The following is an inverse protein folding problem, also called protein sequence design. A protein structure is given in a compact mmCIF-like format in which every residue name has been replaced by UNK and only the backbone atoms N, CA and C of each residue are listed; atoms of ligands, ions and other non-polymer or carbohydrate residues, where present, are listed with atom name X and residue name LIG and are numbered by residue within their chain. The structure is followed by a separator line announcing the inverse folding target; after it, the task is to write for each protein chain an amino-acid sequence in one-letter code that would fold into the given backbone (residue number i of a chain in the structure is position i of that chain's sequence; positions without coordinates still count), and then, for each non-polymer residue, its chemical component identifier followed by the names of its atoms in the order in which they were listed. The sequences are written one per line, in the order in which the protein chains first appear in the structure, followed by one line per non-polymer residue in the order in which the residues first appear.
data_IF_237404930081
#
_entry.id   IF_237404930081
#
_cell.length_a   1.000
_cell.length_b   1.000
_cell.length_c   1.000
_cell.angle_alpha   90.00
_cell.angle_beta   90.00
_cell.angle_gamma   90.00
#
_symmetry.space_group_name_H-M   'P 1'
#
loop_
_entity.id
_entity.type
_entity.pdbx_description
1 polymer ?
#
# COMPACT_ATOMS: atom_id res chain seq x y z
N UNK A 1 -13.62 4.85 13.20
CA UNK A 1 -13.38 3.43 12.28
C UNK A 1 -12.99 2.42 13.32
N UNK A 2 -12.61 2.75 14.73
CA UNK A 2 -12.59 1.84 15.72
C UNK A 2 -14.33 1.57 16.21
N UNK A 3 -15.23 2.21 16.36
CA UNK A 3 -16.41 1.59 16.86
C UNK A 3 -16.74 0.59 15.50
N UNK A 4 -16.74 1.54 14.32
CA UNK A 4 -17.31 0.75 13.06
C UNK A 4 -16.78 -0.69 13.53
N UNK A 5 -15.55 -0.99 13.41
CA UNK A 5 -14.82 -2.25 12.87
C UNK A 5 -15.53 -3.55 14.74
N UNK A 6 -15.81 -2.42 15.49
CA UNK A 6 -15.79 -3.15 16.78
C UNK A 6 -17.83 -3.94 16.66
N UNK A 7 -18.13 -3.17 15.88
CA UNK A 7 -19.59 -3.74 15.62
C UNK A 7 -19.92 -4.27 14.47
N UNK A 8 -18.85 -4.53 13.51
CA UNK A 8 -18.95 -5.23 12.14
C UNK A 8 -19.20 -6.61 12.51
N UNK A 9 -19.39 -7.40 11.65
CA UNK A 9 -19.61 -8.96 11.15
C UNK A 9 -18.20 -9.31 10.90
N UNK A 10 -17.02 -9.91 11.19
CA UNK A 10 -16.40 -10.28 10.87
C UNK A 10 -16.12 -11.17 10.09
N UNK A 11 -17.52 -12.05 9.81
CA UNK A 11 -17.39 -12.92 8.47
C UNK A 11 -17.91 -12.05 7.45
N UNK A 12 -19.02 -10.69 7.31
CA UNK A 12 -18.81 -10.30 6.66
C UNK A 12 -17.81 -8.74 5.87
N UNK A 13 -17.05 -8.66 6.88
CA UNK A 13 -15.64 -8.47 6.49
C UNK A 13 -14.89 -9.28 5.58
N UNK A 14 -14.70 -10.22 6.23
CA UNK A 14 -13.98 -11.41 4.95
C UNK A 14 -14.09 -11.41 3.85
N UNK A 15 -15.64 -11.81 3.57
CA UNK A 15 -16.41 -11.97 2.69
C UNK A 15 -16.30 -10.59 1.68
N UNK A 16 -16.27 -9.75 2.28
CA UNK A 16 -16.12 -8.31 1.49
C UNK A 16 -14.76 -7.90 0.90
N UNK A 17 -13.48 -7.81 2.30
CA UNK A 17 -12.31 -7.90 1.62
C UNK A 17 -11.58 -8.90 1.03
N UNK A 18 -11.76 -9.79 1.07
CA UNK A 18 -11.27 -10.98 0.63
C UNK A 18 -10.32 -11.63 1.85
N UNK A 19 -9.89 -10.86 2.65
CA UNK A 19 -9.00 -10.93 3.97
C UNK A 19 -9.31 -12.37 5.11
N UNK A 20 -8.98 -13.39 5.14
CA UNK A 20 -9.43 -14.95 5.56
C UNK A 20 -9.54 -14.01 7.08
N UNK A 21 -10.64 -14.89 7.98
CA UNK A 21 -10.92 -14.48 8.79
C UNK A 21 -10.64 -15.95 10.21
N UNK A 22 -9.99 -16.04 11.24
CA UNK A 22 -10.17 -17.67 11.68
C UNK A 22 -10.77 -17.30 13.13
N UNK A 23 -12.05 -17.31 12.94
CA UNK A 23 -13.39 -17.47 14.00
C UNK A 23 -12.75 -18.06 15.74
N UNK A 24 -11.62 -19.10 15.84
CA UNK A 24 -10.98 -19.82 16.89
C UNK A 24 -9.89 -18.68 17.33
N UNK A 25 -9.04 -17.98 16.31
CA UNK A 25 -8.34 -17.24 16.97
C UNK A 25 -8.68 -16.03 16.81
N UNK A 26 -9.74 -15.60 16.09
CA UNK A 26 -10.32 -14.19 15.91
C UNK A 26 -9.58 -13.27 15.25
N UNK A 27 -8.72 -13.64 14.35
CA UNK A 27 -7.81 -12.64 13.62
C UNK A 27 -8.24 -12.71 12.34
N UNK A 28 -8.13 -11.71 11.86
CA UNK A 28 -7.81 -11.53 9.75
C UNK A 28 -6.56 -11.89 10.44
N UNK A 29 -5.76 -12.31 8.77
CA UNK A 29 -4.40 -12.55 8.05
C UNK A 29 -4.81 -11.93 7.07
N UNK A 30 -3.68 -10.61 6.78
CA UNK A 30 -2.67 -10.09 6.04
C UNK A 30 -1.61 -9.76 5.69
N UNK A 31 -1.70 -9.88 4.24
CA UNK A 31 -0.10 -9.17 4.32
C UNK A 31 0.11 -7.38 4.37
N UNK A 32 0.96 -6.88 4.22
CA UNK A 32 1.19 -5.42 4.18
C UNK A 32 2.59 -5.49 3.81
N UNK A 33 3.13 -4.73 2.34
CA UNK A 33 4.17 -4.39 2.03
C UNK A 33 5.00 -6.05 2.38
N UNK A 34 4.65 -7.17 1.72
CA UNK A 34 5.36 -8.12 2.13
C UNK A 34 5.58 -9.04 3.11
N UNK A 35 5.08 -8.32 4.19
CA UNK A 35 5.00 -8.67 5.66
C UNK A 35 3.68 -8.95 5.87
N UNK A 36 3.46 -10.77 6.40
CA UNK A 36 2.21 -11.03 6.84
C UNK A 36 2.03 -10.92 8.48
N UNK A 37 0.89 -10.36 8.82
CA UNK A 37 -0.07 -9.88 10.31
C UNK A 37 -0.81 -10.72 10.39
N UNK A 38 -1.17 -10.51 11.53
CA UNK A 38 -2.30 -11.33 11.92
C UNK A 38 -3.30 -9.47 13.20
N UNK A 39 -4.30 -9.68 12.94
CA UNK A 39 -5.32 -8.51 12.99
C UNK A 39 -6.40 -8.64 14.04
N UNK A 40 -6.16 -8.59 15.23
CA UNK A 40 -7.28 -9.40 15.89
C UNK A 40 -8.65 -8.28 16.43
N UNK A 41 -9.63 -8.78 16.25
CA UNK A 41 -10.78 -8.87 16.23
C UNK A 41 -11.47 -8.94 17.72
N UNK A 42 -12.39 -7.99 18.50
CA UNK A 42 -12.59 -6.65 17.94
C UNK A 42 -11.68 -6.04 18.28
N UNK A 43 -10.63 -5.96 18.86
CA UNK A 43 -9.72 -4.66 19.78
C UNK A 43 -8.85 -4.08 18.96
N UNK A 44 -8.44 -4.85 17.56
CA UNK A 44 -7.09 -4.16 16.44
C UNK A 44 -5.89 -4.26 17.07
N UNK A 45 -6.10 -5.18 17.66
CA UNK A 45 -4.35 -5.67 18.38
C UNK A 45 -4.10 -6.61 16.84
N UNK A 46 -2.42 -6.10 16.60
CA UNK A 46 -1.75 -6.04 15.52
C UNK A 46 -0.70 -7.01 16.22
N UNK A 47 -0.42 -7.77 15.68
CA UNK A 47 0.91 -8.81 15.46
C UNK A 47 1.43 -9.17 14.18
N UNK A 48 2.78 -9.30 13.89
CA UNK A 48 3.56 -9.95 12.60
C UNK A 48 3.78 -11.21 12.47
N UNK A 49 4.52 -11.85 11.64
CA UNK A 49 4.73 -13.00 11.98
C UNK A 49 6.00 -13.42 12.74
N UNK A 50 5.93 -14.16 13.56
CA UNK A 50 7.29 -13.98 14.54
C UNK A 50 8.40 -14.96 13.84
N UNK A 51 8.05 -15.22 12.80
CA UNK A 51 9.83 -15.87 12.13
C UNK A 51 10.11 -14.88 11.10
N UNK A 52 9.58 -13.41 10.75
CA UNK A 52 9.41 -12.42 9.85
C UNK A 52 11.09 -11.83 10.23
N UNK A 53 11.92 -11.28 9.24
CA UNK A 53 13.38 -11.19 9.55
C UNK A 53 13.40 -9.56 9.18
N UNK A 54 12.14 -8.92 8.57
CA UNK A 54 12.38 -7.72 7.70
C UNK A 54 12.67 -6.55 8.59
N UNK A 55 12.70 -6.74 9.67
CA UNK A 55 13.42 -5.31 10.94
C UNK A 55 12.77 -4.41 10.97
N UNK A 56 11.29 -3.59 10.16
CA UNK A 56 10.47 -3.01 10.38
C UNK A 56 9.30 -3.42 10.23
N UNK A 57 8.59 -3.71 10.77
CA UNK A 57 6.92 -3.36 10.97
C UNK A 57 5.51 -2.32 10.40
N UNK A 58 5.72 -2.02 9.82
CA UNK A 58 5.10 -0.52 9.06
C UNK A 58 3.47 -0.83 9.77
N UNK A 59 2.62 -1.87 9.96
CA UNK A 59 1.56 -1.97 10.86
C UNK A 59 1.18 -2.08 12.27
N UNK A 60 2.65 -2.40 12.47
CA UNK A 60 2.71 -1.77 14.35
C UNK A 60 3.77 -0.73 14.74
N UNK A 61 4.16 0.12 13.72
CA UNK A 61 4.60 1.33 14.27
C UNK A 61 4.24 2.14 13.17
N UNK A 62 3.47 1.84 12.23
CA UNK A 62 3.35 3.80 11.22
C UNK A 62 1.97 4.02 11.64
N UNK A 63 1.14 4.78 11.80
CA UNK A 63 -0.21 5.32 12.03
C UNK A 63 -0.88 5.33 10.83
N UNK A 64 -0.12 5.98 10.02
CA UNK A 64 -0.88 5.89 8.42
C UNK A 64 -0.80 4.29 8.04
N UNK A 65 -0.30 3.10 8.36
CA UNK A 65 -0.91 2.16 8.21
C UNK A 65 -1.17 1.09 8.27
N UNK A 66 -1.40 1.92 9.94
CA UNK A 66 -2.67 1.26 10.82
C UNK A 66 -4.36 1.79 10.25
N UNK A 67 -4.55 3.30 10.10
CA UNK A 67 -5.73 3.87 9.31
C UNK A 67 -5.84 3.08 8.03
N UNK A 68 -5.13 2.86 7.45
CA UNK A 68 -4.89 2.40 6.13
C UNK A 68 -5.81 1.12 6.07
N UNK A 69 -5.04 0.12 6.92
CA UNK A 69 -5.69 -1.23 7.41
C UNK A 69 -7.04 -1.70 7.66
N UNK A 70 -7.17 -0.39 8.98
CA UNK A 70 -8.71 -0.58 9.73
C UNK A 70 -9.58 0.24 8.56
N UNK A 71 -9.46 0.96 8.03
CA UNK A 71 -9.94 1.95 6.87
C UNK A 71 -11.40 0.49 5.84
N UNK A 72 -9.78 -0.08 5.01
CA UNK A 72 -10.38 -0.89 4.37
C UNK A 72 -10.96 -2.41 4.93
N UNK A 73 -10.77 -2.74 6.20
CA UNK A 73 -11.42 -3.87 7.24
C UNK A 73 -12.59 -3.22 7.37
N UNK A 74 -13.04 -1.86 7.51
CA UNK A 74 -14.63 -1.76 7.53
C UNK A 74 -15.32 -1.38 6.48
N UNK A 75 -14.34 -0.63 5.27
CA UNK A 75 -15.53 0.23 3.95
C UNK A 75 -15.01 -0.46 2.76
N UNK A 76 -13.70 -1.20 2.46
CA UNK A 76 -13.06 -1.98 1.33
C UNK A 76 -13.71 -2.78 0.95
N UNK A 77 -13.27 -2.89 -0.18
CA UNK A 77 -14.09 -3.99 -1.01
C UNK A 77 -12.86 -5.01 -1.71
N UNK A 78 -12.93 -6.42 -1.86
CA UNK A 78 -12.02 -6.59 -2.98
C UNK A 78 -12.35 -6.67 -4.15
N UNK A 79 -11.45 -6.85 -5.74
CA UNK A 79 -11.64 -7.41 -6.61
C UNK A 79 -10.53 -7.07 -7.28
N UNK A 80 -10.36 -8.44 -8.24
CA UNK A 80 -9.40 -8.97 -9.32
C UNK A 80 -8.92 -7.71 -9.74
N UNK A 81 -7.50 -6.96 -10.13
CA UNK A 81 -7.04 -6.80 -11.12
C UNK A 81 -7.44 -7.13 -12.31
N UNK A 82 -7.52 -5.96 -13.01
CA UNK A 82 -7.46 -6.39 -14.90
C UNK A 82 -6.15 -6.52 -15.36
N UNK A 83 -5.11 -6.03 -14.50
CA UNK A 83 -3.63 -6.04 -15.01
C UNK A 83 -3.18 -4.50 -15.33
N UNK A 84 -3.83 -3.45 -15.55
CA UNK A 84 -4.12 -2.55 -16.03
C UNK A 84 -3.04 -1.84 -14.78
N UNK A 85 -2.75 -0.34 -14.96
CA UNK A 85 -2.39 0.55 -13.73
C UNK A 85 -2.61 1.92 -14.34
N UNK A 86 -3.22 2.44 -13.56
CA UNK A 86 -3.57 3.86 -13.33
C UNK A 86 -2.81 5.47 -12.63
N UNK A 87 -2.52 6.25 -13.05
CA UNK A 87 -1.86 7.42 -12.32
C UNK A 87 -2.79 7.72 -11.17
N UNK A 88 -2.39 8.61 -10.30
CA UNK A 88 -3.30 9.03 -9.61
C UNK A 88 -4.26 9.97 -9.54
N UNK A 89 -4.51 10.93 -10.78
CA UNK A 89 -4.92 11.87 -11.57
C UNK A 89 -6.40 10.78 -12.28
N UNK A 90 -6.31 9.54 -12.56
CA UNK A 90 -7.27 8.80 -13.44
C UNK A 90 -7.73 8.16 -12.42
N UNK A 91 -7.48 7.98 -10.70
CA UNK A 91 -8.38 7.68 -9.53
C UNK A 91 -9.99 8.30 -9.82
N UNK A 92 -10.76 7.90 -9.09
CA UNK A 92 -11.71 8.72 -8.60
C UNK A 92 -11.67 9.89 -7.35
N UNK A 93 -11.40 11.22 -7.70
CA UNK A 93 -11.57 12.57 -6.98
C UNK A 93 -9.95 12.67 -7.31
N UNK A 94 -9.00 11.93 -7.66
CA UNK A 94 -7.62 12.10 -8.20
C UNK A 94 -7.38 13.52 -8.44
N UNK A 95 -8.07 14.29 -9.36
CA UNK A 95 -7.74 15.63 -9.54
C UNK A 95 -7.48 16.50 -8.77
N UNK A 96 -9.00 16.47 -7.56
CA UNK A 96 -9.53 17.08 -6.34
C UNK A 96 -7.82 17.17 -5.71
N UNK A 97 -7.24 16.04 -5.19
CA UNK A 97 -6.03 15.54 -4.12
C UNK A 97 -4.84 15.89 -4.95
N UNK A 98 -4.40 15.79 -6.29
CA UNK A 98 -3.32 15.39 -7.16
C UNK A 98 -2.20 16.67 -6.61
N UNK A 99 -2.53 17.93 -6.20
CA UNK A 99 -1.47 18.61 -5.89
C UNK A 99 -0.98 18.20 -4.32
N UNK A 100 -1.59 17.87 -3.32
CA UNK A 100 -1.15 16.92 -2.37
C UNK A 100 -0.10 15.78 -2.77
N UNK A 101 -0.73 14.73 -3.82
CA UNK A 101 -0.15 13.92 -3.64
C UNK A 101 1.34 14.07 -4.44
N UNK A 102 1.36 15.08 -5.19
CA UNK A 102 2.32 15.17 -6.11
C UNK A 102 3.39 15.64 -4.90
N UNK A 103 2.99 16.43 -4.04
CA UNK A 103 4.00 17.29 -3.28
C UNK A 103 4.45 16.14 -1.96
N UNK A 104 3.44 15.68 -1.70
CA UNK A 104 3.37 14.31 -0.92
C UNK A 104 4.34 13.07 -0.70
N UNK A 105 4.33 12.44 -1.99
CA UNK A 105 4.49 11.18 -2.86
C UNK A 105 5.45 11.47 -3.83
N UNK A 106 5.10 12.10 -5.17
CA UNK A 106 5.77 12.04 -6.04
C UNK A 106 7.18 13.04 -5.79
N UNK A 107 7.33 14.09 -5.24
CA UNK A 107 8.69 14.80 -4.79
C UNK A 107 8.81 14.38 -4.23
N UNK A 108 8.43 13.64 -2.82
CA UNK A 108 9.64 13.07 -1.92
C UNK A 108 10.08 11.48 -2.03
N UNK A 109 9.49 10.74 -3.15
CA UNK A 109 10.40 9.68 -4.11
C UNK A 109 11.16 10.59 -4.69
N UNK A 110 10.92 10.80 -5.44
CA UNK A 110 11.99 11.76 -6.28
C UNK A 110 12.73 12.35 -5.47
N UNK A 111 13.28 13.44 -5.01
CA UNK A 111 14.36 14.23 -4.29
C UNK A 111 14.78 12.90 -3.43
N UNK A 112 14.12 12.37 -2.64
CA UNK A 112 14.18 11.34 -1.82
C UNK A 112 15.56 10.31 -2.22
N UNK A 113 15.42 9.91 -3.88
CA UNK A 113 15.86 8.69 -4.04
C UNK A 113 16.20 8.71 -5.26
N UNK A 114 15.87 9.71 -5.87
CA UNK A 114 16.34 9.86 -7.53
C UNK A 114 17.65 9.76 -8.18
N UNK A 115 18.48 10.46 -7.58
CA UNK A 115 19.84 10.53 -7.23
C UNK A 115 20.65 9.44 -6.47
N UNK A 116 19.88 8.46 -5.49
CA UNK A 116 20.09 7.22 -4.63
C UNK A 116 19.42 6.40 -5.09
N UNK A 117 19.70 5.67 -6.60
CA UNK A 117 18.72 4.57 -7.02
C UNK A 117 19.57 3.22 -6.42
N UNK A 118 20.69 3.57 -5.62
CA UNK A 118 20.92 2.03 -4.94
C UNK A 118 20.07 1.75 -3.52
N UNK A 119 20.30 2.88 -3.16
CA UNK A 119 19.21 3.25 -1.40
C UNK A 119 17.85 2.67 -2.16
N UNK A 120 16.87 3.25 -3.25
CA UNK A 120 15.69 2.61 -3.62
C UNK A 120 16.02 1.02 -4.04
N UNK A 121 16.76 0.58 -4.77
CA UNK A 121 16.43 -0.61 -5.10
C UNK A 121 16.90 -1.48 -3.73
N UNK A 122 17.39 -1.31 -2.87
CA UNK A 122 17.42 -2.09 -1.48
C UNK A 122 16.48 -1.70 -0.79
N UNK A 123 15.91 -0.78 -0.67
CA UNK A 123 14.41 -0.54 -0.39
C UNK A 123 13.54 -1.25 -0.63
N UNK A 124 13.51 -1.76 -1.72
CA UNK A 124 12.28 -2.01 -2.79
C UNK A 124 12.93 -3.75 -2.72
N UNK A 125 13.63 -4.17 -2.75
CA UNK A 125 14.32 -5.96 -2.48
C UNK A 125 13.68 -5.98 -0.93
N UNK A 126 13.90 -5.60 0.06
CA UNK A 126 13.59 -5.67 1.47
C UNK A 126 12.09 -6.34 1.69
N UNK A 127 11.00 -5.53 0.67
CA UNK A 127 9.67 -5.57 0.36
C UNK A 127 9.49 -6.61 -0.07
N UNK A 128 9.80 -6.93 -1.10
CA UNK A 128 10.19 -8.18 -1.97
C UNK A 128 9.49 -8.08 -3.08
N UNK A 129 9.35 -6.46 -3.42
CA UNK A 129 9.40 -5.90 -4.92
C UNK A 129 10.26 -6.37 -6.32
N UNK A 130 9.34 -6.54 -7.52
CA UNK A 130 9.80 -7.00 -8.67
C UNK A 130 10.50 -5.97 -9.59
N UNK A 131 11.56 -5.97 -10.05
CA UNK A 131 11.94 -4.90 -10.95
C UNK A 131 11.32 -5.02 -12.54
N UNK A 132 10.94 -3.62 -12.49
CA UNK A 132 10.64 -3.21 -13.85
C UNK A 132 11.46 -2.65 -14.86
N UNK A 133 10.94 -2.68 -16.51
CA UNK A 133 11.63 -2.22 -17.25
C UNK A 133 11.31 -0.29 -17.66
N UNK A 134 11.51 0.15 -16.64
CA UNK A 134 10.72 1.45 -16.86
C UNK A 134 11.61 2.61 -15.84
N UNK A 135 11.66 3.84 -16.96
CA UNK A 135 12.69 5.09 -16.16
C UNK A 135 14.00 4.89 -16.09
N UNK A 136 14.55 5.16 -15.28
CA UNK A 136 16.14 4.80 -14.98
C UNK A 136 16.07 3.59 -14.25
N UNK A 137 15.47 3.63 -12.93
CA UNK A 137 14.67 2.40 -11.81
C UNK A 137 13.57 2.01 -11.78
N UNK A 138 12.69 1.32 -11.85
CA UNK A 138 11.13 0.78 -11.46
C UNK A 138 11.02 -0.70 -10.55
N UNK A 139 10.22 -0.12 -9.77
CA UNK A 139 9.97 -1.72 -9.34
C UNK A 139 8.33 -1.77 -8.97
N UNK A 140 7.90 -2.89 -9.10
CA UNK A 140 6.83 -3.30 -8.58
C UNK A 140 6.32 -4.35 -7.18
N UNK A 141 5.45 -3.89 -6.30
CA UNK A 141 5.31 -4.22 -5.44
C UNK A 141 3.66 -4.57 -4.79
N UNK A 142 3.88 -5.20 -4.03
CA UNK A 142 1.87 -5.56 -3.09
C UNK A 142 2.06 -4.94 -2.16
N UNK A 143 1.28 -4.07 -2.03
CA UNK A 143 0.86 -3.14 -0.71
C UNK A 143 -0.02 -3.65 0.41
N UNK A 144 -1.04 -4.49 0.03
CA UNK A 144 -1.90 -4.90 0.42
C UNK A 144 -2.59 -6.35 -0.29
N UNK A 145 -3.02 -7.22 0.29
CA UNK A 145 -3.08 -8.44 -0.51
C UNK A 145 -3.88 -8.08 -1.57
N UNK A 146 -3.86 -8.56 -2.93
CA UNK A 146 -3.96 -8.47 -4.38
C UNK A 146 -4.68 -6.65 -4.77
N UNK A 147 -3.62 -5.77 -4.22
CA UNK A 147 -3.57 -4.62 -4.24
C UNK A 147 -2.28 -3.87 -4.93
N UNK A 148 -1.70 -3.53 -5.73
CA UNK A 148 -0.24 -3.74 -6.78
C UNK A 148 -0.02 -2.07 -6.84
N UNK A 149 1.47 -1.61 -6.67
CA UNK A 149 1.72 -0.52 -7.16
C UNK A 149 3.07 -0.45 -7.67
N UNK A 150 3.08 0.43 -8.83
CA UNK A 150 4.70 0.39 -9.58
C UNK A 150 4.97 1.98 -9.45
N UNK A 151 6.43 2.16 -8.58
CA UNK A 151 7.22 3.04 -8.62
C UNK A 151 8.19 3.31 -9.44
N UNK A 152 8.38 4.26 -10.71
CA UNK A 152 9.01 5.01 -11.36
C UNK A 152 9.99 5.89 -11.25
N UNK A 153 11.36 5.95 -11.44
CA UNK A 153 11.66 7.23 -11.00
C UNK A 153 12.88 7.14 -12.26
N UNK A 154 13.47 8.66 -12.25
CA UNK A 154 13.72 9.42 -13.35
C UNK A 154 15.35 10.09 -12.18
N UNK A 155 16.23 9.93 -12.65
CA UNK A 155 17.50 10.31 -12.15
C UNK A 155 17.70 12.18 -12.39
N UNK A 156 17.51 12.87 -11.65
CA UNK A 156 18.58 14.35 -12.01
C UNK A 156 19.66 14.32 -12.77
N UNK A 157 19.84 15.85 -13.40
CA UNK A 157 20.80 15.52 -14.30
C UNK A 157 20.94 17.21 -13.77
N UNK A 158 22.19 17.87 -14.82
CA UNK A 158 22.72 19.12 -14.62
C UNK A 158 21.45 19.99 -15.38
N UNK A 159 20.88 19.87 -16.34
CA UNK A 159 19.68 20.28 -16.68
C UNK A 159 17.80 20.31 -16.04
N UNK A 160 17.72 18.84 -15.74
CA UNK A 160 16.47 18.73 -15.30
C UNK A 160 16.38 17.57 -13.56
N UNK A 161 15.28 17.76 -13.10
CA UNK A 161 15.28 17.32 -11.63
C UNK A 161 15.03 16.22 -11.47
N UNK A 162 15.78 15.45 -10.34
CA UNK A 162 15.19 14.38 -10.40
C UNK A 162 13.40 14.10 -10.69
N UNK A 163 13.14 13.41 -11.15
CA UNK A 163 11.47 13.19 -11.05
C UNK A 163 10.70 11.67 -11.06
N UNK A 164 9.60 11.39 -10.69
CA UNK A 164 9.18 10.21 -10.56
C UNK A 164 7.65 9.77 -10.78
N UNK A 165 7.20 8.38 -10.82
CA UNK A 165 5.63 8.27 -10.85
C UNK A 165 5.30 6.94 -10.22
N UNK A 166 3.85 7.34 -9.35
CA UNK A 166 3.69 6.01 -8.94
C UNK A 166 2.05 5.58 -9.48
N UNK A 167 2.21 4.09 -9.93
CA UNK A 167 0.99 3.86 -10.35
C UNK A 167 0.43 3.11 -9.34
N UNK A 168 -1.06 2.57 -10.07
CA UNK A 168 -1.89 2.14 -8.98
C UNK A 168 -2.69 1.23 -9.88
N UNK A 169 -2.38 -0.17 -9.33
CA UNK A 169 -3.72 -1.60 -9.92
C UNK A 169 -4.71 -0.99 -10.14
N UNK A 170 -5.33 -1.16 -11.45
CA UNK A 170 -6.90 -0.83 -11.48
C UNK A 170 -8.37 -1.08 -10.74
N UNK A 171 -7.90 -2.24 -9.14
CA UNK A 171 -8.81 -2.01 -8.39
C UNK A 171 -8.84 -1.51 -6.92
N UNK A 172 -7.00 -0.41 -7.04
CA UNK A 172 -7.45 0.37 -5.77
C UNK A 172 -8.57 1.43 -5.65
N UNK A 173 -9.21 1.97 -6.36
CA UNK A 173 -10.70 2.56 -6.43
C UNK A 173 -11.47 1.84 -6.17
N UNK A 174 -11.83 0.25 -6.02
CA UNK A 174 -12.45 -0.49 -5.30
C UNK A 174 -12.52 0.07 -4.22
N UNK A 175 -11.34 -0.54 -3.63
CA UNK A 175 -10.72 -0.44 -2.17
C UNK A 175 -10.36 0.55 -1.31
N UNK A 176 -10.04 1.48 -1.66
CA UNK A 176 -9.33 2.91 -1.25
C UNK A 176 -9.91 4.14 -2.22
N UNK A 177 -9.88 5.59 -1.04
CA UNK A 177 -10.52 6.39 -1.53
C UNK A 177 -9.49 7.65 -1.84
N UNK A 178 -9.46 8.05 -2.75
CA UNK A 178 -8.11 9.28 -3.47
C UNK A 178 -7.07 9.60 -1.83
N UNK A 179 -8.17 9.54 -0.80
CA UNK A 179 -7.04 10.29 0.30
C UNK A 179 -6.30 9.14 1.05
N UNK A 180 -6.35 7.69 0.79
CA UNK A 180 -6.31 6.76 1.37
C UNK A 180 -4.81 6.41 0.35
N UNK A 181 -4.77 6.99 -0.91
CA UNK A 181 -3.73 6.20 -1.92
C UNK A 181 -2.82 7.52 -1.51
#
# INVERSE_FOLDING_TARGET
YMELFQKADPAEISARTGIPYDKQSQTFSLHLLGVAYQVHFPDYVVTHDPESTVGYYPLEAAINARILVLRYLVEGHSAPSTGKYLTYRETPWGTVYLKQFQGRCLMRLAYGFGNKQEAFRSAMEKIGATPLEHGDIAYEFEVIDGFRVQMILWAGDDEFPPSSQILFSDNFPIAFQAEDM
#
